data_IF_099528295596
#
_entry.id   IF_099528295596
#
_cell.length_a   1.000
_cell.length_b   1.000
_cell.length_c   1.000
_cell.angle_alpha   90.00
_cell.angle_beta   90.00
_cell.angle_gamma   90.00
#
_symmetry.space_group_name_H-M   'P 1'
#
loop_
_entity.id
_entity.type
_entity.pdbx_description
1 polymer ?
#
# COMPACT_ATOMS: atom_id res chain seq x y z
N UNK A 1 6.78 -12.75 -25.40
CA UNK A 1 5.06 -12.38 -25.49
C UNK A 1 4.33 -12.55 -26.54
N UNK A 2 4.89 -12.02 -27.65
CA UNK A 2 4.57 -11.97 -29.17
C UNK A 2 4.36 -13.24 -29.97
N UNK A 3 4.79 -14.49 -29.63
CA UNK A 3 4.56 -15.55 -30.25
C UNK A 3 3.20 -16.21 -29.51
N UNK A 4 3.18 -16.28 -28.54
CA UNK A 4 1.86 -16.80 -28.17
C UNK A 4 0.60 -16.27 -28.48
N UNK A 5 0.16 -14.85 -28.50
CA UNK A 5 -0.28 -14.17 -28.90
C UNK A 5 -0.57 -14.10 -30.51
N UNK A 6 0.13 -14.19 -31.16
CA UNK A 6 0.43 -14.73 -32.73
C UNK A 6 -0.34 -16.30 -33.11
N UNK A 7 0.04 -16.93 -31.52
CA UNK A 7 -0.77 -18.74 -32.05
C UNK A 7 -1.89 -18.80 -31.46
N UNK A 8 -2.75 -17.80 -30.43
CA UNK A 8 -3.89 -17.82 -30.24
C UNK A 8 -4.83 -17.02 -31.16
N UNK A 9 -4.50 -16.06 -31.85
CA UNK A 9 -5.07 -15.44 -32.80
C UNK A 9 -4.99 -15.92 -34.40
N UNK A 10 -4.03 -17.21 -34.28
CA UNK A 10 -4.26 -18.10 -35.77
C UNK A 10 -5.89 -19.14 -35.71
N UNK A 11 -5.64 -19.09 -34.10
CA UNK A 11 -7.19 -19.91 -33.65
C UNK A 11 -8.18 -19.75 -33.86
N UNK A 12 -8.40 -18.08 -33.67
CA UNK A 12 -9.71 -17.10 -34.17
C UNK A 12 -10.41 -16.82 -35.18
N UNK A 13 -9.54 -17.21 -36.66
CA UNK A 13 -10.35 -16.63 -37.48
C UNK A 13 -10.43 -15.45 -38.13
N UNK A 14 -9.77 -14.44 -37.52
CA UNK A 14 -10.59 -13.11 -37.34
C UNK A 14 -9.53 -12.80 -38.86
N UNK A 15 -10.42 -11.68 -39.25
CA UNK A 15 -9.59 -11.29 -40.85
C UNK A 15 -9.10 -9.68 -40.97
N UNK A 16 -7.93 -9.51 -41.59
CA UNK A 16 -7.09 -8.59 -41.22
C UNK A 16 -7.54 -7.36 -41.38
N UNK A 17 -8.39 -6.83 -40.03
CA UNK A 17 -8.87 -4.92 -40.15
C UNK A 17 -8.38 -4.66 -39.43
N UNK A 18 -8.73 -3.25 -38.87
CA UNK A 18 -8.80 -2.35 -37.58
C UNK A 18 -8.76 -3.35 -36.32
N UNK A 19 -10.25 -3.61 -36.18
CA UNK A 19 -10.31 -4.88 -35.32
C UNK A 19 -9.48 -5.79 -34.42
N UNK A 20 -8.95 -6.01 -35.13
CA UNK A 20 -7.47 -7.01 -35.68
C UNK A 20 -6.90 -6.17 -34.26
N UNK A 21 -6.03 -5.50 -34.47
CA UNK A 21 -5.05 -4.77 -33.80
C UNK A 21 -5.17 -4.28 -32.14
N UNK A 22 -6.68 -3.69 -32.33
CA UNK A 22 -7.18 -3.20 -30.89
C UNK A 22 -7.52 -4.88 -30.36
N UNK A 23 -8.11 -6.12 -30.51
CA UNK A 23 -8.16 -7.24 -30.03
C UNK A 23 -6.63 -7.95 -29.25
N UNK A 24 -5.59 -7.83 -30.65
CA UNK A 24 -4.40 -8.09 -30.22
C UNK A 24 -3.50 -6.55 -28.86
N UNK A 25 -4.19 -5.96 -28.89
CA UNK A 25 -3.49 -4.36 -27.94
C UNK A 25 -4.06 -5.52 -26.79
N UNK A 26 -5.43 -5.54 -26.06
CA UNK A 26 -6.58 -5.71 -25.24
C UNK A 26 -5.83 -7.29 -25.09
N UNK A 27 -5.53 -8.08 -25.60
CA UNK A 27 -5.17 -9.70 -25.41
C UNK A 27 -3.52 -9.35 -24.54
N UNK A 28 -2.96 -8.56 -25.42
CA UNK A 28 -1.33 -8.77 -25.35
C UNK A 28 -1.38 -7.81 -23.66
N UNK A 29 -2.54 -6.30 -23.25
CA UNK A 29 -2.54 -6.06 -22.19
C UNK A 29 -2.83 -6.90 -20.98
N UNK A 30 -3.81 -7.88 -21.38
CA UNK A 30 -3.89 -9.19 -20.41
C UNK A 30 -3.27 -10.08 -19.92
N UNK A 31 -2.49 -10.76 -20.91
CA UNK A 31 -1.22 -11.35 -20.51
C UNK A 31 0.07 -10.95 -20.20
N UNK A 32 -0.17 -9.34 -20.69
CA UNK A 32 1.49 -9.15 -19.53
C UNK A 32 1.29 -9.03 -17.99
N UNK A 33 0.42 -8.71 -17.82
CA UNK A 33 0.23 -8.79 -15.92
C UNK A 33 0.24 -10.19 -15.50
N UNK A 34 0.32 -11.54 -15.94
CA UNK A 34 -0.04 -12.78 -16.19
C UNK A 34 1.29 -13.25 -16.23
N UNK A 35 2.13 -13.05 -17.26
CA UNK A 35 3.56 -13.46 -17.51
C UNK A 35 4.60 -12.78 -16.05
N UNK A 36 4.12 -11.01 -15.72
CA UNK A 36 5.10 -10.80 -14.52
C UNK A 36 4.62 -11.44 -13.45
N UNK A 37 3.65 -12.02 -13.17
CA UNK A 37 2.73 -12.85 -12.13
C UNK A 37 4.26 -14.21 -12.05
N UNK A 38 3.66 -14.45 -13.20
CA UNK A 38 4.54 -16.39 -13.14
C UNK A 38 6.13 -15.97 -12.93
N UNK A 39 7.06 -14.94 -13.69
CA UNK A 39 7.99 -14.99 -13.57
C UNK A 39 8.34 -14.02 -11.68
N UNK A 40 7.27 -13.27 -11.58
CA UNK A 40 7.76 -12.83 -9.64
C UNK A 40 7.64 -14.10 -8.62
N UNK A 41 6.97 -14.76 -8.95
CA UNK A 41 6.81 -16.18 -8.31
C UNK A 41 7.79 -17.06 -7.91
N UNK A 42 8.95 -17.37 -8.39
CA UNK A 42 10.35 -18.10 -8.32
C UNK A 42 11.12 -16.84 -7.36
N UNK A 43 11.27 -15.60 -7.69
CA UNK A 43 11.87 -14.10 -7.00
C UNK A 43 11.37 -14.16 -5.38
N UNK A 44 10.58 -14.83 -4.97
CA UNK A 44 9.70 -14.35 -3.82
C UNK A 44 9.22 -13.07 -3.44
N UNK A 45 8.76 -12.42 -4.39
CA UNK A 45 8.32 -11.22 -4.38
C UNK A 45 6.74 -11.09 -4.32
N UNK A 46 6.05 -12.50 -4.32
CA UNK A 46 4.61 -12.58 -4.80
C UNK A 46 3.50 -11.96 -3.79
N UNK A 47 4.60 -11.88 -2.47
CA UNK A 47 3.47 -11.25 -0.92
C UNK A 47 3.37 -9.87 -1.28
N UNK A 48 4.42 -9.24 -2.43
CA UNK A 48 4.30 -7.62 -2.42
C UNK A 48 2.99 -7.34 -3.64
N UNK A 49 3.09 -8.28 -4.45
CA UNK A 49 2.25 -8.23 -5.67
C UNK A 49 0.54 -8.07 -5.26
N UNK A 50 0.25 -9.45 -4.36
CA UNK A 50 -0.83 -9.61 -3.93
C UNK A 50 -1.30 -8.38 -3.38
N UNK A 51 -0.63 -8.00 -2.26
CA UNK A 51 -1.48 -6.57 -1.90
C UNK A 51 -1.29 -5.71 -2.85
N UNK A 52 -0.65 -5.20 -4.18
CA UNK A 52 -0.80 -4.12 -4.79
C UNK A 52 -1.91 -4.31 -5.62
N UNK A 53 -2.35 -6.08 -6.56
CA UNK A 53 -3.30 -6.21 -6.96
C UNK A 53 -4.90 -5.93 -6.52
N UNK A 54 -4.87 -6.42 -4.41
CA UNK A 54 -6.17 -6.07 -4.16
C UNK A 54 -6.27 -4.89 -4.02
N UNK A 55 -5.37 -3.83 -3.94
CA UNK A 55 -5.46 -2.55 -3.33
C UNK A 55 -6.35 -1.86 -5.06
N UNK A 56 -5.95 -1.89 -6.14
CA UNK A 56 -6.19 -2.07 -7.49
C UNK A 56 -8.05 -2.76 -7.60
N UNK A 57 -8.00 -3.48 -7.08
CA UNK A 57 -9.48 -4.00 -7.42
C UNK A 57 -10.35 -3.61 -6.71
N UNK A 58 -9.98 -3.31 -5.05
CA UNK A 58 -11.04 -2.65 -4.25
C UNK A 58 -11.08 -1.40 -4.68
N UNK A 59 -10.39 -0.63 -5.40
CA UNK A 59 -10.65 0.55 -6.29
C UNK A 59 -11.44 0.80 -7.17
N UNK A 60 -11.51 -0.09 -8.18
CA UNK A 60 -12.28 -0.91 -9.51
C UNK A 60 -13.41 -0.81 -8.82
N UNK A 61 -14.12 -2.07 -7.75
CA UNK A 61 -14.83 -2.44 -7.65
C UNK A 61 -16.02 -1.80 -6.68
N UNK A 62 -15.97 -0.44 -6.90
CA UNK A 62 -17.27 0.51 -6.59
C UNK A 62 -18.10 0.36 -5.22
N UNK A 63 -17.72 -0.70 -4.94
CA UNK A 63 -17.81 -1.28 -3.39
C UNK A 63 -17.85 0.19 -1.88
N UNK A 64 -18.78 1.07 -2.18
CA UNK A 64 -19.31 1.56 -0.95
C UNK A 64 -19.35 0.68 0.26
N UNK A 65 -18.43 0.34 0.81
CA UNK A 65 -18.50 -0.04 2.37
C UNK A 65 -19.73 0.70 3.30
N UNK A 66 -20.80 0.23 2.57
CA UNK A 66 -22.09 0.72 3.59
C UNK A 66 -21.83 -0.40 4.87
N UNK A 67 -21.54 0.74 5.73
CA UNK A 67 -21.55 0.59 7.06
C UNK A 67 -22.74 -0.40 7.54
N UNK A 68 -22.81 -2.14 7.59
CA UNK A 68 -23.97 -2.56 8.17
C UNK A 68 -23.37 -3.11 9.67
N UNK A 69 -23.82 -2.04 10.57
CA UNK A 69 -23.79 -2.43 12.20
C UNK A 69 -24.78 -3.77 12.27
N UNK A 70 -24.15 -4.95 12.00
CA UNK A 70 -24.60 -6.31 12.82
C UNK A 70 -23.79 -7.54 12.33
N UNK A 71 -22.86 -7.52 12.90
CA UNK A 71 -22.52 -8.93 13.46
C UNK A 71 -21.20 -8.80 14.54
N UNK A 72 -21.31 -8.84 15.58
CA UNK A 72 -20.45 -9.23 16.72
C UNK A 72 -19.31 -10.95 16.42
N UNK A 73 -19.28 -10.63 15.06
CA UNK A 73 -17.96 -11.80 15.63
C UNK A 73 -16.59 -11.15 15.76
N UNK A 74 -15.69 -11.69 16.81
CA UNK A 74 -14.65 -11.10 17.02
C UNK A 74 -13.68 -11.34 16.06
N UNK A 75 -13.58 -10.34 15.02
CA UNK A 75 -12.69 -9.87 14.07
C UNK A 75 -11.67 -9.57 14.93
N UNK A 76 -10.01 -10.09 15.80
CA UNK A 76 -8.95 -9.33 16.31
C UNK A 76 -9.22 -8.06 15.37
N UNK A 77 -9.72 -6.90 15.77
CA UNK A 77 -8.85 -5.40 15.57
C UNK A 77 -7.82 -5.63 15.51
N UNK A 78 -7.08 -5.55 14.21
CA UNK A 78 -5.73 -5.67 14.23
C UNK A 78 -4.74 -4.41 14.89
N UNK A 79 -4.11 -3.65 15.71
CA UNK A 79 -3.87 -2.60 16.29
C UNK A 79 -2.80 -2.04 15.35
N UNK A 80 -2.96 -1.05 15.16
CA UNK A 80 -2.36 0.29 13.92
C UNK A 80 -1.50 1.01 14.33
N UNK A 81 -0.34 0.92 14.13
CA UNK A 81 0.73 1.68 14.60
C UNK A 81 1.34 2.81 13.62
N UNK A 82 0.99 4.04 13.93
CA UNK A 82 2.29 5.33 13.53
C UNK A 82 3.72 4.89 13.96
N UNK A 83 4.53 5.34 12.90
CA UNK A 83 5.27 5.40 13.62
C UNK A 83 6.40 7.10 13.08
N UNK A 84 6.70 7.75 14.27
CA UNK A 84 7.14 9.35 14.02
C UNK A 84 8.83 9.17 13.98
N UNK A 85 9.21 9.74 12.80
CA UNK A 85 10.90 9.32 12.47
C UNK A 85 11.13 10.82 11.83
N UNK A 86 12.57 11.14 11.87
CA UNK A 86 13.08 12.87 11.45
C UNK A 86 13.82 12.83 10.32
N UNK A 87 14.12 11.68 10.33
CA UNK A 87 15.84 11.39 9.68
C UNK A 87 15.57 10.25 8.99
N UNK A 88 17.07 9.10 8.88
CA UNK A 88 17.11 8.17 7.87
C UNK A 88 16.35 7.05 8.20
N UNK A 89 15.84 7.13 8.91
CA UNK A 89 14.93 5.80 8.87
C UNK A 89 15.10 4.75 9.48
N UNK A 90 16.24 4.28 9.93
CA UNK A 90 16.97 2.97 10.07
C UNK A 90 16.08 2.05 11.49
N UNK A 91 15.81 2.81 11.96
CA UNK A 91 15.00 1.87 13.38
C UNK A 91 13.20 2.00 12.67
N UNK A 92 13.11 2.84 12.02
CA UNK A 92 11.55 2.64 11.60
C UNK A 92 11.62 1.49 10.43
N UNK A 93 12.57 1.30 9.99
CA UNK A 93 12.92 0.14 8.77
C UNK A 93 12.89 -0.91 9.82
N UNK A 94 13.71 -0.84 10.63
CA UNK A 94 13.66 -2.18 11.23
C UNK A 94 12.39 -2.95 12.15
N UNK A 95 11.65 -1.55 12.77
CA UNK A 95 10.09 -2.21 13.35
C UNK A 95 9.36 -2.76 12.01
N UNK A 96 9.09 -1.61 10.91
CA UNK A 96 8.12 -2.34 9.90
C UNK A 96 8.73 -3.39 9.21
N UNK A 97 10.01 -3.99 9.49
CA UNK A 97 10.54 -5.59 8.63
C UNK A 97 10.06 -6.25 10.13
N UNK A 98 10.02 -5.90 10.89
CA UNK A 98 9.65 -6.83 12.29
C UNK A 98 7.99 -7.33 11.90
N UNK A 99 7.42 -6.35 11.72
CA UNK A 99 5.69 -6.08 11.56
C UNK A 99 5.01 -6.46 10.94
N UNK A 100 6.01 -6.98 9.26
CA UNK A 100 5.53 -7.04 8.00
C UNK A 100 4.62 -8.12 7.83
N UNK A 101 4.70 -9.46 8.63
CA UNK A 101 4.22 -10.05 9.05
C UNK A 101 3.18 -10.77 10.25
N UNK A 102 3.52 -10.02 11.20
CA UNK A 102 2.62 -9.90 12.44
C UNK A 102 0.91 -10.28 12.42
N UNK A 103 0.86 -11.41 12.80
CA UNK A 103 -1.18 -11.24 12.50
C UNK A 103 -1.94 -9.83 13.39
N UNK A 104 -1.36 -9.77 14.13
CA UNK A 104 -2.62 -8.91 14.48
C UNK A 104 -1.61 -6.96 15.09
N UNK A 105 -1.07 -6.87 14.55
CA UNK A 105 -0.38 -5.66 14.57
C UNK A 105 0.41 -5.23 12.59
N UNK A 106 -0.38 -3.70 12.86
CA UNK A 106 0.16 -2.84 11.49
C UNK A 106 0.74 -2.15 11.27
N UNK A 107 1.62 -1.73 10.59
CA UNK A 107 2.21 -0.47 10.61
C UNK A 107 1.48 0.22 9.46
N UNK A 108 0.75 1.06 9.61
CA UNK A 108 -0.36 1.83 8.94
C UNK A 108 0.02 2.93 8.82
N UNK A 109 1.22 4.11 9.11
CA UNK A 109 1.71 4.94 9.32
C UNK A 109 2.94 5.50 9.25
N UNK A 110 3.54 5.84 8.63
CA UNK A 110 4.83 7.19 8.91
C UNK A 110 4.50 8.16 8.74
N UNK A 111 4.77 9.18 9.78
CA UNK A 111 4.75 10.11 10.32
C UNK A 111 6.31 11.05 10.29
N UNK A 112 6.19 12.40 9.46
CA UNK A 112 7.42 12.82 9.70
C UNK A 112 7.62 14.26 9.46
N UNK A 113 8.47 14.89 10.30
CA UNK A 113 8.58 16.55 10.15
C UNK A 113 9.60 17.19 9.20
N UNK A 114 10.06 16.34 7.80
CA UNK A 114 10.45 16.58 7.35
C UNK A 114 10.29 15.63 5.64
N UNK A 115 10.62 16.85 4.61
CA UNK A 115 10.12 16.58 3.82
C UNK A 115 11.32 15.47 3.04
N UNK A 116 12.42 15.71 2.79
CA UNK A 116 13.26 15.06 2.43
C UNK A 116 14.15 14.02 3.03
N UNK A 117 13.56 12.93 4.40
CA UNK A 117 14.31 12.32 5.39
C UNK A 117 13.80 11.06 4.18
N UNK A 118 14.71 10.24 4.02
CA UNK A 118 15.03 8.80 3.92
C UNK A 118 14.26 7.54 4.39
N UNK A 119 13.49 8.20 5.54
CA UNK A 119 12.57 7.20 5.91
C UNK A 119 10.72 7.63 5.19
N UNK A 120 10.52 7.84 4.51
CA UNK A 120 9.69 8.54 3.53
C UNK A 120 9.55 7.86 2.52
N UNK A 121 11.24 7.69 1.58
CA UNK A 121 11.08 6.71 0.67
C UNK A 121 11.19 4.89 1.49
N UNK A 122 11.71 4.54 2.37
CA UNK A 122 11.56 3.37 3.35
C UNK A 122 10.06 3.04 3.23
N UNK A 123 8.89 3.97 3.57
CA UNK A 123 7.57 4.06 3.97
C UNK A 123 6.97 3.78 2.34
N UNK A 124 7.76 4.53 1.15
CA UNK A 124 7.03 3.93 -0.25
C UNK A 124 6.95 2.87 -0.43
N UNK A 125 8.72 1.91 -0.15
CA UNK A 125 8.96 1.06 -0.61
C UNK A 125 8.37 -0.41 0.15
N UNK A 126 7.58 -0.01 1.09
CA UNK A 126 6.75 -0.70 2.09
C UNK A 126 5.17 -0.63 1.90
N UNK A 127 5.03 -0.02 0.88
CA UNK A 127 3.54 0.59 0.68
C UNK A 127 2.62 1.08 2.16
N UNK A 128 3.56 1.92 2.89
CA UNK A 128 2.84 2.55 4.11
C UNK A 128 2.57 3.89 3.59
N UNK A 129 1.20 4.11 4.21
CA UNK A 129 0.84 5.81 4.19
C UNK A 129 1.61 6.71 5.08
N UNK A 130 2.15 7.86 4.22
CA UNK A 130 2.89 8.85 5.19
C UNK A 130 2.31 10.40 5.21
N UNK A 131 2.35 10.85 6.42
CA UNK A 131 2.27 11.99 6.96
C UNK A 131 3.16 13.22 6.95
N UNK A 132 3.19 14.09 6.06
CA UNK A 132 4.18 15.14 6.87
C UNK A 132 3.58 16.24 7.83
N UNK A 133 3.84 16.55 8.55
CA UNK A 133 3.64 17.49 10.14
C UNK A 133 4.40 18.59 9.70
N UNK A 134 3.69 19.96 9.51
CA UNK A 134 4.48 21.37 10.21
C UNK A 134 4.58 21.16 11.42
N UNK A 135 5.53 22.35 11.96
CA UNK A 135 6.43 22.78 13.18
C UNK A 135 4.87 23.46 14.22
N UNK A 136 4.12 24.37 13.67
CA UNK A 136 3.06 25.32 13.71
C UNK A 136 2.00 24.39 14.46
N UNK A 137 1.50 23.74 12.93
CA UNK A 137 0.11 23.15 13.48
C UNK A 137 0.58 21.75 14.15
N UNK A 138 1.74 20.68 14.54
CA UNK A 138 1.75 19.77 15.49
C UNK A 138 1.91 20.76 17.07
N UNK A 139 2.13 21.65 17.58
CA UNK A 139 2.63 22.55 18.58
C UNK A 139 0.70 22.57 19.03
N UNK A 140 0.18 23.57 18.47
CA UNK A 140 -1.18 23.79 18.63
C UNK A 140 -2.05 23.00 18.81
N UNK A 141 -1.60 21.65 19.67
CA UNK A 141 -2.76 21.15 20.50
C UNK A 141 -3.12 20.07 19.39
N UNK A 142 -4.20 19.76 18.80
CA UNK A 142 -4.84 18.40 18.33
C UNK A 142 -5.12 18.39 16.95
N UNK A 143 -3.77 19.22 16.43
CA UNK A 143 -3.44 19.74 14.91
C UNK A 143 -3.58 18.39 14.03
N UNK A 144 -3.08 17.01 14.30
CA UNK A 144 -2.93 16.19 13.73
C UNK A 144 -3.11 14.63 14.32
N UNK A 145 -4.55 15.06 15.30
CA UNK A 145 -5.16 14.18 16.21
C UNK A 145 -6.14 13.45 15.33
N UNK A 146 -7.03 14.35 14.89
CA UNK A 146 -7.74 13.47 13.26
C UNK A 146 -7.94 12.82 12.03
N UNK A 147 -6.52 13.41 11.68
CA UNK A 147 -5.71 12.68 10.87
C UNK A 147 -5.27 10.74 11.49
N UNK A 148 -5.12 11.15 12.39
CA UNK A 148 -4.39 9.53 13.19
C UNK A 148 -5.24 8.67 13.37
N UNK A 149 -6.85 9.14 13.66
CA UNK A 149 -8.18 8.73 14.04
C UNK A 149 -8.46 8.09 12.67
N UNK A 150 -8.47 9.07 11.30
CA UNK A 150 -8.94 8.83 10.28
C UNK A 150 -8.32 7.29 9.89
N UNK A 151 -6.99 7.19 10.39
CA UNK A 151 -5.97 6.42 9.95
C UNK A 151 -6.29 4.71 10.69
N UNK A 152 -7.22 5.57 11.71
CA UNK A 152 -7.06 3.95 12.58
C UNK A 152 -5.99 3.93 13.62
N UNK A 153 -5.23 4.91 13.91
CA UNK A 153 -4.06 4.70 14.56
C UNK A 153 -4.60 4.03 15.86
N UNK A 154 -4.16 2.72 16.49
CA UNK A 154 -4.33 3.06 18.15
C UNK A 154 -3.13 2.84 18.93
N UNK A 155 -2.06 2.75 18.37
CA UNK A 155 -0.68 3.28 19.22
C UNK A 155 0.75 4.25 18.29
N UNK A 156 1.24 5.04 18.85
CA UNK A 156 2.37 5.68 18.32
C UNK A 156 3.56 5.52 19.14
N UNK A 157 4.74 4.80 18.01
CA UNK A 157 6.04 4.95 17.91
C UNK A 157 7.19 5.98 17.78
N UNK A 158 7.86 6.54 18.79
CA UNK A 158 8.88 7.11 18.48
C UNK A 158 10.43 6.79 17.64
N UNK A 159 10.53 6.78 16.77
CA UNK A 159 11.80 6.09 15.87
C UNK A 159 12.79 7.30 15.44
N UNK A 160 13.22 7.59 16.61
CA UNK A 160 14.11 8.94 16.32
C UNK A 160 13.63 10.26 15.51
N UNK A 161 12.49 10.64 16.36
CA UNK A 161 11.80 11.69 16.37
C UNK A 161 12.09 12.61 16.96
N UNK A 162 12.16 13.76 16.32
CA UNK A 162 13.31 14.88 16.94
C UNK A 162 12.61 16.08 17.72
N UNK A 163 10.86 15.97 17.38
CA UNK A 163 10.39 16.84 18.42
C UNK A 163 9.28 16.16 19.63
N UNK A 164 9.33 17.56 20.62
CA UNK A 164 8.67 16.83 21.39
C UNK A 164 7.39 16.65 21.72
N UNK A 165 6.18 15.66 21.82
CA UNK A 165 5.13 15.35 21.65
C UNK A 165 4.63 16.28 22.65
N UNK A 166 3.37 16.77 22.37
CA UNK A 166 2.62 18.40 23.02
C UNK A 166 1.76 17.35 24.11
N UNK A 167 2.01 17.98 25.49
CA UNK A 167 0.93 17.47 26.07
C UNK A 167 -0.71 17.46 26.11
N UNK A 168 -1.49 17.01 25.93
CA UNK A 168 -2.91 17.19 25.67
C UNK A 168 -3.44 17.70 27.32
#
# INVERSE_FOLDING_TARGET
>A
CGYVGRKIMGLLEIESGVAWIFIYIIILTIIWPVCVLIISIPLGQFAFFKKYIAKIFNRFSGRTVKQSHANRQAVEEKTKLAIFASGAGSNAKKIIEHFINHPNIEVALIVCNKPAATVLEIAKLHCINTLLIEKERFFNGDGYTNELKQHGINKIILAGFLWKIPAS
#
